data_IF_961654592696
#
_entry.id   IF_961654592696
#
_cell.length_a   1.000
_cell.length_b   1.000
_cell.length_c   1.000
_cell.angle_alpha   90.00
_cell.angle_beta   90.00
_cell.angle_gamma   90.00
#
_symmetry.space_group_name_H-M   'P 1'
#
loop_
_entity.id
_entity.type
_entity.pdbx_description
1 polymer ?
#
# COMPACT_ATOMS: atom_id res chain seq x y z
N UNK A 1 -18.95 26.73 -0.87
CA UNK A 1 -19.52 26.10 0.55
C UNK A 1 -18.16 24.82 0.37
N UNK A 2 -16.96 24.15 1.18
CA UNK A 2 -16.55 23.23 1.18
C UNK A 2 -17.35 21.99 1.16
N UNK A 3 -17.57 21.58 0.15
CA UNK A 3 -19.09 20.34 0.19
C UNK A 3 -17.46 19.16 1.08
N UNK A 4 -18.36 18.64 2.27
CA UNK A 4 -17.85 17.59 3.14
C UNK A 4 -18.10 16.50 2.22
N UNK A 5 -16.80 15.91 2.15
CA UNK A 5 -16.59 14.35 1.27
C UNK A 5 -16.32 13.57 2.54
N UNK A 6 -16.96 12.45 2.37
CA UNK A 6 -16.52 11.39 3.21
C UNK A 6 -15.70 10.45 2.42
N UNK A 7 -14.94 9.56 2.87
CA UNK A 7 -13.97 8.41 2.54
C UNK A 7 -13.75 7.81 3.78
N UNK A 8 -13.27 6.27 3.36
CA UNK A 8 -13.66 4.83 4.34
C UNK A 8 -11.81 5.14 4.10
N UNK A 9 -10.54 5.52 4.97
CA UNK A 9 -9.33 5.34 4.82
C UNK A 9 -9.03 4.14 6.30
N UNK A 10 -8.14 3.12 6.34
CA UNK A 10 -7.42 1.95 7.38
C UNK A 10 -9.06 1.80 7.87
N UNK A 11 -10.04 1.39 7.19
CA UNK A 11 -11.18 0.85 8.38
C UNK A 11 -12.18 2.17 8.72
N UNK A 12 -11.77 3.08 8.43
CA UNK A 12 -12.20 4.74 9.77
C UNK A 12 -12.77 5.37 8.30
N UNK A 13 -13.76 6.09 8.84
CA UNK A 13 -14.46 7.03 8.00
C UNK A 13 -14.08 8.22 8.20
N UNK A 14 -13.09 9.23 7.33
CA UNK A 14 -13.15 10.87 7.68
C UNK A 14 -13.67 11.87 6.82
N UNK A 15 -14.50 12.74 7.61
CA UNK A 15 -14.72 13.85 6.72
C UNK A 15 -13.78 14.32 6.19
N UNK A 16 -13.65 14.72 4.87
CA UNK A 16 -12.38 15.92 4.41
C UNK A 16 -12.96 17.30 3.92
N UNK A 17 -12.37 17.83 3.93
CA UNK A 17 -12.87 19.50 3.30
C UNK A 17 -12.16 19.74 2.31
N UNK A 18 -11.12 19.45 1.46
CA UNK A 18 -10.82 19.43 0.24
C UNK A 18 -11.31 19.30 -0.73
N UNK A 19 -11.34 20.30 -2.08
CA UNK A 19 -12.11 20.31 -3.39
C UNK A 19 -12.20 19.10 -3.97
N UNK A 20 -13.08 18.48 -4.61
CA UNK A 20 -13.19 17.15 -5.22
C UNK A 20 -12.54 16.90 -6.16
N UNK A 21 -11.97 17.70 -7.03
CA UNK A 21 -10.49 17.63 -8.11
C UNK A 21 -9.42 17.25 -7.26
N UNK A 22 -8.94 17.34 -5.82
CA UNK A 22 -7.72 17.37 -4.73
C UNK A 22 -7.32 16.16 -5.58
N UNK A 23 -6.22 15.67 -5.85
CA UNK A 23 -5.53 14.64 -5.65
C UNK A 23 -5.41 14.24 -3.93
N UNK A 24 -5.60 12.44 -4.22
CA UNK A 24 -6.42 11.75 -2.92
C UNK A 24 -4.57 11.88 -1.90
N UNK A 25 -3.69 11.63 -2.84
CA UNK A 25 -2.32 12.16 -1.85
C UNK A 25 -2.56 13.06 -1.19
N UNK A 26 -2.65 14.26 -1.36
CA UNK A 26 -2.71 15.42 -0.39
C UNK A 26 -3.72 15.54 0.66
N UNK A 27 -4.32 14.78 0.04
CA UNK A 27 -5.87 14.70 1.33
C UNK A 27 -5.07 13.56 2.90
N UNK A 28 -4.76 12.78 2.28
CA UNK A 28 -3.96 11.87 3.06
C UNK A 28 -2.94 12.25 3.80
N UNK A 29 -2.09 13.00 3.19
CA UNK A 29 -1.00 14.01 3.95
C UNK A 29 -1.37 14.75 4.60
N UNK A 30 -2.27 16.09 4.48
CA UNK A 30 -2.45 17.19 4.29
C UNK A 30 -4.04 17.10 5.88
N UNK A 31 -4.91 16.33 5.61
CA UNK A 31 -6.04 16.51 6.37
C UNK A 31 -5.96 15.01 7.43
N UNK A 32 -5.35 13.58 6.67
CA UNK A 32 -4.90 12.43 7.56
C UNK A 32 -3.98 12.48 7.90
N UNK A 33 -3.02 13.23 8.21
CA UNK A 33 -1.62 12.89 8.54
C UNK A 33 -1.01 11.62 8.38
N UNK A 34 -0.84 10.63 7.09
CA UNK A 34 -0.88 9.57 6.70
C UNK A 34 0.66 10.07 5.56
N UNK A 35 1.38 9.65 5.81
CA UNK A 35 2.99 9.29 5.53
C UNK A 35 3.59 8.56 4.44
N UNK A 36 2.50 7.16 4.53
CA UNK A 36 3.38 5.91 4.13
C UNK A 36 3.05 6.41 2.48
N UNK A 37 2.26 7.17 1.65
CA UNK A 37 2.01 7.20 0.51
C UNK A 37 3.28 8.98 0.36
N UNK A 38 3.76 8.76 -0.68
CA UNK A 38 5.08 9.55 -0.71
C UNK A 38 4.59 10.36 -2.15
N UNK A 39 5.16 11.49 -2.08
CA UNK A 39 5.29 12.60 -3.60
C UNK A 39 6.36 12.17 -4.08
N UNK A 40 6.73 11.82 -5.71
CA UNK A 40 7.45 11.39 -6.15
C UNK A 40 7.56 12.15 -7.55
N UNK A 41 6.89 11.34 -8.76
CA UNK A 41 6.46 12.18 -10.08
C UNK A 41 5.81 12.66 -10.16
N UNK A 42 4.36 12.31 -9.76
CA UNK A 42 3.27 13.51 -9.64
C UNK A 42 2.22 13.25 -11.18
N UNK A 43 3.08 12.12 -11.57
CA UNK A 43 2.44 11.57 -13.37
C UNK A 43 2.11 10.09 -13.69
N UNK A 44 1.62 9.44 -12.26
CA UNK A 44 1.73 8.18 -12.15
C UNK A 44 2.84 7.09 -12.45
N UNK A 45 3.79 7.97 -12.53
CA UNK A 45 4.87 6.51 -12.98
C UNK A 45 6.00 6.08 -12.30
N UNK A 46 5.97 6.48 -10.95
CA UNK A 46 6.93 5.78 -10.12
C UNK A 46 6.76 4.91 -8.85
N UNK A 47 5.25 5.22 -8.51
CA UNK A 47 4.68 4.19 -7.65
C UNK A 47 4.94 4.75 -5.92
N UNK A 48 5.76 5.65 -5.82
CA UNK A 48 5.68 6.07 -4.37
C UNK A 48 4.58 6.80 -3.55
N UNK A 49 4.04 7.04 -4.41
CA UNK A 49 2.61 7.58 -3.67
C UNK A 49 1.26 6.35 -3.86
N UNK A 50 1.48 5.14 -4.32
CA UNK A 50 0.64 3.86 -4.10
C UNK A 50 0.37 3.32 -2.80
N UNK A 51 -1.16 3.35 -3.31
CA UNK A 51 -2.57 3.21 -2.06
C UNK A 51 -3.38 1.92 -2.74
N UNK A 52 -3.58 0.96 -1.52
CA UNK A 52 -4.85 0.27 -2.21
C UNK A 52 -6.20 0.60 -2.25
N UNK A 53 -7.01 0.25 -3.57
CA UNK A 53 -8.22 0.99 -3.60
C UNK A 53 -9.66 -0.36 -3.82
N UNK A 54 -9.96 -0.54 -2.76
CA UNK A 54 -10.82 -1.76 -2.52
C UNK A 54 -9.71 -3.23 -2.93
N UNK A 55 -8.55 -2.96 -2.29
CA UNK A 55 -7.53 -4.02 -2.87
C UNK A 55 -6.94 -3.92 -3.74
N UNK A 56 -7.00 -3.08 -4.71
CA UNK A 56 -6.23 -2.79 -5.76
C UNK A 56 -5.33 -1.62 -5.67
N UNK A 57 -4.45 -1.48 -6.37
CA UNK A 57 -2.82 -0.54 -6.12
C UNK A 57 -3.46 0.45 -7.08
N UNK A 58 -3.61 1.65 -6.77
CA UNK A 58 -3.81 2.84 -7.45
C UNK A 58 -2.53 4.19 -7.32
N UNK A 59 -2.52 5.05 -8.07
CA UNK A 59 -1.65 6.14 -7.98
C UNK A 59 -2.36 7.36 -7.28
N UNK A 60 -2.37 7.54 -5.93
CA UNK A 60 -2.63 8.85 -5.18
C UNK A 60 -2.58 10.30 -5.51
N UNK A 61 -1.41 10.49 -6.48
CA UNK A 61 -1.14 11.56 -6.76
C UNK A 61 -1.56 12.54 -8.02
N UNK A 62 -2.78 11.50 -8.97
CA UNK A 62 -3.55 11.82 -9.39
C UNK A 62 -4.73 11.22 -9.67
N UNK A 63 -5.12 10.31 -8.55
CA UNK A 63 -6.62 9.74 -8.49
C UNK A 63 -7.30 11.29 -7.64
N UNK A 64 -8.25 11.97 -8.03
CA UNK A 64 -8.85 12.81 -7.30
C UNK A 64 -9.94 12.38 -6.39
N UNK A 65 -10.08 12.92 -5.48
CA UNK A 65 -10.40 12.48 -3.97
C UNK A 65 -11.81 12.01 -3.99
N UNK A 66 -12.76 12.91 -4.97
CA UNK A 66 -14.12 12.18 -5.12
C UNK A 66 -14.30 10.66 -5.85
N UNK A 67 -13.30 10.38 -6.54
CA UNK A 67 -13.14 9.21 -7.11
C UNK A 67 -12.91 7.84 -6.57
N UNK A 68 -12.77 7.74 -5.32
CA UNK A 68 -12.37 7.66 -4.23
C UNK A 68 -14.11 7.37 -3.11
N UNK A 69 -15.37 8.53 -2.96
CA UNK A 69 -15.80 7.64 -2.30
C UNK A 69 -17.05 6.62 -2.66
N UNK A 70 -17.67 6.17 -1.27
CA UNK A 70 -17.42 4.88 -0.99
C UNK A 70 -16.94 4.12 -1.15
N UNK A 71 -15.26 3.74 -1.73
CA UNK A 71 -14.80 3.07 -1.16
C UNK A 71 -13.68 3.16 -0.39
N UNK A 72 -13.04 1.74 -0.01
CA UNK A 72 -12.18 1.39 1.18
C UNK A 72 -10.72 1.76 0.57
N UNK A 73 -9.97 3.01 1.20
CA UNK A 73 -8.66 2.72 0.77
C UNK A 73 -7.33 1.93 2.07
N UNK A 74 -6.78 1.33 1.99
CA UNK A 74 -5.97 1.14 2.30
C UNK A 74 -4.32 2.00 2.53
N UNK A 75 -3.61 2.60 3.14
CA UNK A 75 -2.20 2.80 3.20
C UNK A 75 -1.77 1.79 3.80
N UNK A 76 -0.22 1.97 3.55
CA UNK A 76 0.93 1.25 4.26
C UNK A 76 0.69 1.04 5.64
N UNK A 77 0.00 2.24 6.42
CA UNK A 77 0.03 2.11 7.71
C UNK A 77 -1.81 1.27 8.06
N UNK A 78 -2.41 0.74 7.09
CA UNK A 78 -3.24 0.01 7.35
C UNK A 78 -3.13 -1.43 7.05
N UNK A 79 -2.12 -1.61 6.42
CA UNK A 79 -1.63 -3.07 6.05
C UNK A 79 -1.86 -4.22 6.66
N UNK A 80 -1.47 -4.27 7.96
CA UNK A 80 -1.33 -4.71 9.35
C UNK A 80 -3.09 -5.36 9.39
N UNK A 81 -3.74 -4.25 9.63
CA UNK A 81 -5.25 -4.16 10.19
C UNK A 81 -5.99 -5.33 8.95
N UNK A 82 -5.89 -4.50 7.90
CA UNK A 82 -6.21 -5.21 6.77
C UNK A 82 -5.84 -6.62 6.52
N UNK A 83 -4.86 -7.23 6.92
CA UNK A 83 -4.42 -8.32 6.57
C UNK A 83 -5.06 -9.28 7.61
N UNK A 84 -4.56 -8.68 8.67
CA UNK A 84 -6.28 -9.36 10.27
C UNK A 84 -7.50 -9.86 9.93
N UNK A 85 -7.43 -8.72 9.10
CA UNK A 85 -9.38 -8.80 8.51
C UNK A 85 -9.37 -9.63 7.69
N UNK A 86 -8.80 -9.72 7.09
CA UNK A 86 -9.21 -10.85 5.56
C UNK A 86 -9.34 -12.44 6.33
N UNK A 87 -8.18 -12.33 7.31
CA UNK A 87 -8.02 -13.67 8.25
C UNK A 87 -9.21 -14.20 8.92
N UNK A 88 -9.72 -13.18 9.40
CA UNK A 88 -10.81 -13.16 10.28
C UNK A 88 -10.87 -12.79 11.79
N UNK A 89 -9.37 -12.62 11.87
CA UNK A 89 -8.27 -12.09 13.02
C UNK A 89 -8.97 -10.76 13.23
N UNK A 90 -8.91 -9.91 14.46
CA UNK A 90 -8.65 -8.68 15.21
C UNK A 90 -7.13 -8.59 14.71
N UNK A 91 -6.63 -7.90 14.89
CA UNK A 91 -5.10 -6.84 15.10
C UNK A 91 -5.26 -7.48 16.53
N UNK A 92 -4.29 -8.50 16.66
CA UNK A 92 -4.07 -8.31 18.51
C UNK A 92 -3.51 -7.18 19.16
N UNK A 93 -2.32 -6.32 18.75
CA UNK A 93 -2.23 -5.22 18.31
C UNK A 93 -2.39 -3.94 17.29
N UNK A 94 -2.29 -2.66 17.93
CA UNK A 94 -2.19 -1.66 16.64
C UNK A 94 -0.57 -1.80 16.12
N UNK A 95 0.11 -2.58 16.54
CA UNK A 95 1.79 -2.98 15.93
C UNK A 95 1.32 -4.54 14.86
N UNK A 96 0.57 -5.02 14.60
CA UNK A 96 0.34 -6.27 13.79
C UNK A 96 1.29 -5.98 12.66
N UNK A 97 1.84 -6.17 12.28
CA UNK A 97 2.39 -6.14 11.20
C UNK A 97 2.17 -7.15 9.87
N UNK A 98 1.91 -6.42 8.28
CA UNK A 98 1.44 -7.24 7.20
C UNK A 98 2.96 -8.23 6.82
N UNK A 99 2.78 -9.67 6.60
CA UNK A 99 3.95 -10.64 6.44
C UNK A 99 5.01 -9.76 5.26
N UNK A 100 4.40 -8.81 4.62
CA UNK A 100 5.00 -7.72 3.78
C UNK A 100 6.23 -6.99 4.67
N UNK A 101 5.35 -6.58 4.97
CA UNK A 101 6.26 -5.59 6.55
C UNK A 101 7.07 -5.80 7.09
N UNK A 102 7.04 -7.48 7.48
CA UNK A 102 7.97 -8.18 8.61
C UNK A 102 9.02 -8.42 7.31
N UNK A 103 8.59 -9.10 6.38
CA UNK A 103 9.87 -9.49 5.56
C UNK A 103 10.71 -8.32 4.81
N UNK A 104 10.01 -7.17 4.87
CA UNK A 104 11.35 -5.57 4.79
C UNK A 104 11.94 -5.57 5.74
N UNK A 105 11.65 -5.46 6.90
CA UNK A 105 12.21 -5.74 8.37
C UNK A 105 13.40 -6.64 8.16
N UNK A 106 13.10 -7.75 7.87
CA UNK A 106 13.87 -9.51 8.22
C UNK A 106 14.86 -9.22 6.91
N UNK A 107 14.75 -8.89 5.90
CA UNK A 107 15.06 -8.70 4.42
C UNK A 107 16.46 -7.24 4.55
N UNK A 108 16.10 -6.27 5.54
CA UNK A 108 16.43 -5.42 5.33
C UNK A 108 16.74 -4.17 4.24
N UNK A 109 15.63 -4.30 3.83
CA UNK A 109 15.28 -3.76 2.42
C UNK A 109 15.81 -2.45 2.65
N UNK A 110 15.25 -1.46 2.79
CA UNK A 110 15.35 -0.01 2.73
C UNK A 110 16.37 0.52 2.46
N UNK A 111 17.56 1.36 1.59
CA UNK A 111 18.26 2.40 1.97
C UNK A 111 17.55 3.75 2.23
N UNK A 112 17.27 4.64 1.63
CA UNK A 112 16.59 5.79 1.92
C UNK A 112 14.90 5.89 2.54
N UNK A 113 14.54 4.43 2.13
CA UNK A 113 13.38 4.44 2.29
C UNK A 113 12.11 5.30 1.66
N UNK A 114 12.66 5.97 0.76
CA UNK A 114 11.22 6.86 0.16
C UNK A 114 10.59 5.98 -0.61
N UNK A 115 10.53 4.85 -1.58
CA UNK A 115 10.03 4.00 -2.50
C UNK A 115 9.21 2.97 -1.92
N UNK A 116 10.04 2.57 -0.72
CA UNK A 116 9.44 1.05 -0.21
C UNK A 116 7.79 1.04 0.51
N UNK A 117 6.87 2.30 0.40
CA UNK A 117 5.58 2.20 0.52
C UNK A 117 4.96 2.10 -0.70
N UNK A 118 5.22 2.19 -1.94
CA UNK A 118 4.55 1.73 -3.15
C UNK A 118 5.05 0.38 -3.34
N UNK A 119 6.38 0.12 -3.34
CA UNK A 119 6.77 -1.48 -3.47
C UNK A 119 6.02 -2.38 -2.76
N UNK A 120 5.87 -2.24 -1.39
CA UNK A 120 4.89 -2.71 -0.39
C UNK A 120 3.48 -3.20 -0.60
N UNK A 121 2.36 -1.65 -1.21
CA UNK A 121 1.24 -2.00 -1.62
C UNK A 121 1.34 -2.83 -3.01
N UNK A 122 2.30 -2.47 -4.10
CA UNK A 122 2.24 -3.43 -5.33
C UNK A 122 2.41 -4.50 -4.87
N UNK A 123 3.29 -5.21 -4.16
CA UNK A 123 3.83 -6.43 -3.72
C UNK A 123 2.42 -7.16 -3.10
N UNK A 124 1.44 -6.20 -2.28
CA UNK A 124 0.32 -6.59 -1.66
C UNK A 124 -0.87 -6.58 -2.95
N UNK A 125 -0.89 -6.02 -3.69
CA UNK A 125 -2.03 -6.32 -4.63
C UNK A 125 -1.45 -7.87 -5.46
N UNK A 126 -0.54 -7.73 -5.73
CA UNK A 126 0.10 -8.97 -6.21
C UNK A 126 0.13 -10.13 -5.51
N UNK A 127 0.53 -10.16 -4.08
CA UNK A 127 0.56 -11.58 -3.96
C UNK A 127 -1.33 -11.85 -2.98
N UNK A 128 -1.87 -10.82 -2.78
CA UNK A 128 -3.79 -11.32 -3.03
C UNK A 128 -3.94 -11.75 -3.93
N UNK A 129 -3.31 -12.26 -5.34
CA UNK A 129 -4.16 -12.49 -6.33
C UNK A 129 -3.49 -13.86 -6.74
N UNK A 130 -1.94 -14.17 -6.76
CA UNK A 130 -0.99 -14.74 -6.94
C UNK A 130 -0.28 -15.56 -5.55
N UNK A 131 -0.42 -16.08 -5.17
CA UNK A 131 -0.13 -16.62 -3.87
C UNK A 131 1.20 -17.18 -3.81
N UNK A 132 1.82 -17.91 -4.59
CA UNK A 132 3.21 -18.17 -5.05
C UNK A 132 3.93 -17.66 -6.65
N UNK A 133 4.11 -16.17 -6.61
CA UNK A 133 4.49 -15.61 -7.99
C UNK A 133 5.93 -15.99 -8.35
N UNK A 134 6.42 -16.37 -9.25
CA UNK A 134 7.52 -16.67 -10.04
C UNK A 134 8.46 -15.30 -9.71
N UNK A 135 9.57 -15.41 -9.96
CA UNK A 135 10.53 -14.16 -9.89
C UNK A 135 10.08 -13.77 -11.11
N UNK A 136 9.90 -13.63 -12.44
CA UNK A 136 9.20 -13.14 -13.55
C UNK A 136 8.18 -12.54 -13.65
N UNK A 137 7.14 -12.67 -12.54
CA UNK A 137 5.66 -12.29 -12.14
C UNK A 137 5.69 -11.00 -11.45
N UNK A 138 6.93 -11.58 -10.09
CA UNK A 138 7.25 -9.83 -9.38
C UNK A 138 8.15 -9.24 -10.35
N UNK A 139 8.71 -9.61 -10.65
CA UNK A 139 9.56 -8.24 -11.64
C UNK A 139 8.58 -7.55 -12.54
N UNK A 140 7.75 -8.35 -13.09
CA UNK A 140 6.43 -7.56 -14.08
C UNK A 140 5.53 -6.55 -13.35
N UNK A 141 5.10 -7.14 -11.95
CA UNK A 141 4.17 -6.50 -11.32
C UNK A 141 4.68 -5.38 -10.56
N UNK A 142 6.07 -5.74 -10.38
CA UNK A 142 7.00 -4.43 -9.65
C UNK A 142 7.17 -3.52 -10.96
N UNK A 143 6.83 -3.47 -12.07
CA UNK A 143 7.13 -2.70 -13.11
C UNK A 143 6.57 -1.61 -13.22
N UNK A 144 7.19 0.09 -13.00
CA UNK A 144 6.68 0.81 -12.48
C UNK A 144 6.71 1.95 -11.48
N UNK A 145 7.27 0.39 -10.30
CA UNK A 145 7.89 1.22 -9.25
C UNK A 145 9.33 1.35 -8.85
N UNK A 146 9.86 2.64 -8.64
CA UNK A 146 11.21 3.09 -8.70
C UNK A 146 11.54 3.27 -7.59
N UNK A 147 13.01 2.35 -7.91
CA UNK A 147 14.04 2.55 -6.31
C UNK A 147 15.25 3.25 -6.68
N UNK A 148 15.83 4.16 -6.74
CA UNK A 148 16.98 5.03 -7.05
C UNK A 148 18.16 4.72 -5.99
N UNK A 149 17.88 3.72 -5.22
CA UNK A 149 18.76 3.28 -4.09
C UNK A 149 18.79 1.80 -4.85
N UNK A 150 18.46 1.04 -5.75
CA UNK A 150 18.94 -0.07 -6.36
C UNK A 150 18.86 -1.34 -5.40
N UNK A 151 17.51 -1.28 -4.78
CA UNK A 151 17.25 -2.45 -3.84
C UNK A 151 16.41 -3.63 -4.29
N UNK A 152 15.95 -3.38 -5.45
CA UNK A 152 15.21 -4.75 -6.49
C UNK A 152 15.63 -5.86 -5.73
N UNK A 153 17.09 -6.36 -5.64
CA UNK A 153 16.97 -7.63 -4.96
C UNK A 153 16.76 -8.36 -3.92
N UNK A 154 17.03 -6.93 -2.78
CA UNK A 154 15.73 -7.23 -1.57
C UNK A 154 14.47 -7.30 -1.51
N UNK A 155 14.18 -6.62 -1.96
CA UNK A 155 12.86 -6.37 -2.65
C UNK A 155 12.07 -7.77 -3.26
N UNK A 156 12.79 -8.72 -4.18
CA UNK A 156 12.67 -9.35 -4.75
C UNK A 156 12.22 -11.17 -3.71
N UNK A 157 13.53 -11.04 -2.97
CA UNK A 157 13.97 -11.67 -2.04
C UNK A 157 12.54 -11.42 -0.77
N UNK A 158 12.24 -10.25 -0.44
CA UNK A 158 11.53 -9.89 0.72
C UNK A 158 10.27 -10.51 0.06
N UNK A 159 9.68 -10.05 -1.33
CA UNK A 159 8.63 -10.52 -1.64
C UNK A 159 8.27 -12.23 -1.43
N UNK A 160 9.07 -12.78 -1.92
CA UNK A 160 9.11 -14.28 -2.11
C UNK A 160 9.31 -14.82 -0.53
N UNK A 161 9.35 -14.12 0.55
CA UNK A 161 9.95 -14.47 1.68
C UNK A 161 8.13 -14.40 2.33
N UNK A 162 7.39 -13.33 1.89
CA UNK A 162 6.39 -13.03 2.53
C UNK A 162 4.98 -13.96 2.16
N UNK A 163 5.00 -14.54 0.59
CA UNK A 163 4.58 -14.90 -0.25
C UNK A 163 4.34 -16.66 0.22
N UNK A 164 5.79 -16.98 1.49
CA UNK A 164 6.04 -18.32 1.35
C UNK A 164 5.57 -18.15 2.69
N UNK A 165 5.54 -17.62 3.68
CA UNK A 165 4.61 -17.06 5.01
C UNK A 165 3.18 -16.92 4.58
N UNK A 166 2.48 -15.95 4.13
CA UNK A 166 1.02 -16.44 3.42
C UNK A 166 0.64 -17.20 3.00
N UNK A 167 1.11 -18.43 2.28
CA UNK A 167 0.56 -19.77 1.63
C UNK A 167 0.68 -20.61 2.96
N UNK A 168 1.53 -20.70 3.99
CA UNK A 168 1.88 -21.45 5.10
C UNK A 168 0.46 -21.36 5.98
N UNK A 169 0.10 -19.87 6.03
CA UNK A 169 -0.90 -19.78 6.74
C UNK A 169 -2.68 -20.06 5.94
N UNK A 170 -2.30 -20.25 5.11
CA UNK A 170 -3.81 -20.68 4.32
C UNK A 170 -4.30 -22.21 4.92
N UNK A 171 -3.37 -22.43 5.25
CA UNK A 171 -3.79 -24.35 5.48
C UNK A 171 -4.53 -24.42 6.90
N UNK A 172 -5.63 -23.82 7.29
CA UNK A 172 -6.43 -24.16 8.22
C UNK A 172 -7.93 -24.53 7.95
#
# INVERSE_FOLDING_TARGET
MASKLKIKVNGLVHNVTASLDTPLLYVLHNELHLHGPRFGCGLAQCGACSVLLDGKEIRSCVTPVAAVSGKAITTLEGMGAMFAASRGTTASSPAALHPLQQAWIDVQVPHCGYCQNGMMIQAADLLATTKRPTEAQIRTAMNGHLCRCGTYPRILTAIQQAAAVMAKGGTR
#
